data_IF_899289008907
#
_entry.id   IF_899289008907
#
_cell.length_a   1.000
_cell.length_b   1.000
_cell.length_c   1.000
_cell.angle_alpha   90.00
_cell.angle_beta   90.00
_cell.angle_gamma   90.00
#
_symmetry.space_group_name_H-M   'P 1'
#
loop_
_entity.id
_entity.type
_entity.pdbx_description
1 polymer ?
#
# COMPACT_ATOMS: atom_id res chain seq x y z
N UNK A 1 15.40 -10.24 -8.00
CA UNK A 1 14.24 -8.82 -7.94
C UNK A 1 14.46 -7.98 -8.14
N UNK A 2 13.92 -6.91 -8.99
CA UNK A 2 14.43 -5.72 -9.17
C UNK A 2 12.97 -4.88 -8.12
N UNK A 3 13.71 -3.50 -8.44
CA UNK A 3 12.56 -2.89 -7.53
C UNK A 3 10.90 -2.70 -7.84
N UNK A 4 10.97 -3.29 -8.83
CA UNK A 4 9.34 -3.22 -9.21
C UNK A 4 8.70 -4.48 -9.02
N UNK A 5 9.51 -5.38 -8.76
CA UNK A 5 9.15 -6.65 -8.61
C UNK A 5 8.68 -6.54 -7.08
N UNK A 6 9.66 -5.89 -6.03
CA UNK A 6 9.22 -5.73 -4.72
C UNK A 6 7.87 -4.85 -4.87
N UNK A 7 8.02 -3.58 -5.65
CA UNK A 7 6.83 -2.62 -5.47
C UNK A 7 4.98 -3.57 -5.84
N UNK A 8 4.88 -4.44 -6.95
CA UNK A 8 4.19 -4.83 -7.35
C UNK A 8 3.60 -5.92 -6.28
N UNK A 9 5.07 -6.65 -5.64
CA UNK A 9 4.38 -7.57 -4.53
C UNK A 9 3.93 -7.03 -3.46
N UNK A 10 4.47 -5.96 -2.68
CA UNK A 10 3.94 -4.88 -1.82
C UNK A 10 2.32 -5.01 -2.68
N UNK A 11 2.28 -4.24 -3.42
CA UNK A 11 0.78 -3.66 -3.81
C UNK A 11 -0.01 -5.11 -3.88
N UNK A 12 -0.15 -5.91 -4.34
CA UNK A 12 -0.17 -7.19 -5.00
C UNK A 12 -1.06 -7.93 -3.59
N UNK A 13 0.01 -8.07 -3.00
CA UNK A 13 -0.27 -9.49 -1.04
C UNK A 13 0.01 -8.24 -0.49
N UNK A 14 0.14 -7.31 -0.04
CA UNK A 14 0.56 -6.77 1.25
C UNK A 14 -0.36 -5.62 1.08
N UNK A 15 -0.90 -4.48 0.70
CA UNK A 15 -1.48 -3.24 0.45
C UNK A 15 -2.84 -4.48 0.83
N UNK A 16 -3.63 -4.87 0.49
CA UNK A 16 -4.77 -5.47 0.31
C UNK A 16 -5.11 -5.78 2.06
N UNK A 17 -4.24 -7.00 2.12
CA UNK A 17 -4.48 -7.55 3.97
C UNK A 17 -4.04 -6.51 4.89
N UNK A 18 -3.11 -5.66 4.86
CA UNK A 18 -3.01 -4.66 5.92
C UNK A 18 -4.13 -3.58 5.90
N UNK A 19 -4.98 -3.19 4.52
CA UNK A 19 -5.87 -2.19 4.58
C UNK A 19 -7.14 -2.68 5.51
N UNK A 20 -7.19 -4.04 5.49
CA UNK A 20 -8.33 -4.65 6.40
C UNK A 20 -8.17 -4.52 7.85
N UNK A 21 -6.60 -4.41 8.10
CA UNK A 21 -6.22 -4.36 9.82
C UNK A 21 -7.12 -3.30 10.34
N UNK A 22 -7.63 -3.49 11.89
CA UNK A 22 -8.12 -2.76 12.32
C UNK A 22 -7.57 -1.52 13.03
N UNK A 23 -8.34 -0.45 12.93
CA UNK A 23 -7.84 0.96 13.28
C UNK A 23 -6.51 1.41 12.21
N UNK A 24 -6.36 0.60 10.80
CA UNK A 24 -5.89 1.69 9.50
C UNK A 24 -7.21 2.15 9.13
N UNK A 25 -6.21 3.64 8.53
CA UNK A 25 -7.66 4.26 7.85
C UNK A 25 -6.74 4.24 6.15
N UNK A 26 -5.96 4.75 5.98
CA UNK A 26 -5.36 4.69 4.38
C UNK A 26 -4.05 4.21 4.67
N UNK A 27 -3.59 3.44 3.11
CA UNK A 27 -2.37 3.03 2.69
C UNK A 27 -2.05 3.96 1.81
N UNK A 28 -0.83 4.19 1.75
CA UNK A 28 -0.14 4.71 0.64
C UNK A 28 1.20 3.91 -0.23
N UNK A 29 0.27 3.34 -1.04
CA UNK A 29 2.20 2.76 -1.43
C UNK A 29 3.12 3.06 -1.95
N UNK A 30 4.58 3.36 -1.46
CA UNK A 30 5.46 3.92 -2.04
C UNK A 30 6.19 3.18 -3.05
N UNK A 31 5.85 3.42 -4.40
CA UNK A 31 5.93 2.44 -5.97
C UNK A 31 4.98 2.01 -6.23
N UNK A 32 4.67 1.45 -7.84
CA UNK A 32 4.04 1.39 -8.40
C UNK A 32 3.67 -0.26 -8.65
N UNK A 33 2.46 -1.08 -8.74
CA UNK A 33 2.61 -2.55 -9.27
C UNK A 33 2.74 -2.50 -10.78
N UNK A 34 3.31 -3.21 -11.28
CA UNK A 34 3.18 -3.84 -12.94
C UNK A 34 2.21 -2.75 -13.40
N UNK A 35 2.23 -2.66 -14.85
CA UNK A 35 1.51 -2.41 -15.48
C UNK A 35 2.03 -2.48 -17.30
N UNK A 36 1.64 -3.22 -18.04
CA UNK A 36 1.56 -3.05 -19.61
C UNK A 36 1.77 -1.53 -20.13
N UNK A 37 2.83 -1.10 -20.34
CA UNK A 37 3.15 -0.45 -20.87
C UNK A 37 3.44 -0.36 -22.53
N UNK A 38 2.80 0.66 -23.04
CA UNK A 38 2.85 0.55 -24.70
C UNK A 38 3.15 1.76 -25.12
N UNK A 39 4.54 1.84 -25.40
CA UNK A 39 5.37 3.12 -25.74
C UNK A 39 5.18 3.11 -27.28
N UNK A 40 4.05 4.08 -27.43
CA UNK A 40 3.89 4.33 -29.15
C UNK A 40 4.99 5.27 -29.86
N UNK A 41 5.38 4.39 -31.12
CA UNK A 41 6.36 4.75 -32.24
C UNK A 41 5.82 5.94 -32.68
N UNK A 42 5.76 7.61 -32.80
CA UNK A 42 4.67 8.36 -34.04
C UNK A 42 5.02 8.65 -35.23
N UNK A 43 6.51 7.94 -35.56
CA UNK A 43 6.68 8.17 -36.74
C UNK A 43 6.68 6.72 -37.28
N UNK A 44 6.73 5.57 -36.98
CA UNK A 44 5.96 4.27 -37.44
C UNK A 44 3.80 4.27 -37.83
N UNK A 45 3.62 4.99 -36.33
CA UNK A 45 2.07 5.31 -36.49
C UNK A 45 1.93 6.13 -37.94
N UNK A 46 2.70 7.01 -38.36
CA UNK A 46 2.91 7.84 -39.52
C UNK A 46 2.93 7.28 -40.69
N UNK A 47 3.67 6.27 -40.49
CA UNK A 47 4.48 5.30 -41.84
C UNK A 47 2.62 4.39 -42.08
N UNK A 48 2.26 4.07 -41.05
CA UNK A 48 1.14 2.95 -41.35
C UNK A 48 -0.12 4.07 -41.15
N UNK A 49 -0.24 5.25 -41.32
CA UNK A 49 -1.07 6.53 -41.97
C UNK A 49 -2.61 5.98 -40.48
N UNK A 50 -1.74 5.70 -39.29
CA UNK A 50 -2.93 5.26 -37.82
C UNK A 50 -2.58 6.43 -36.90
N UNK A 51 -3.37 6.61 -35.95
CA UNK A 51 -3.81 7.23 -34.93
C UNK A 51 -3.77 6.69 -33.59
N UNK A 52 -3.49 7.34 -32.62
CA UNK A 52 -3.36 7.03 -31.58
C UNK A 52 -4.86 6.28 -30.41
N UNK A 53 -5.84 6.68 -31.31
CA UNK A 53 -6.82 6.11 -31.07
C UNK A 53 -7.22 4.49 -31.90
N UNK A 54 -6.82 4.71 -32.80
CA UNK A 54 -6.69 3.26 -33.66
C UNK A 54 -5.85 2.57 -33.03
N UNK A 55 -5.05 1.95 -32.30
CA UNK A 55 -4.52 1.64 -31.24
C UNK A 55 -5.53 1.17 -29.82
N UNK A 56 -5.88 2.84 -29.18
CA UNK A 56 -6.57 2.29 -27.90
C UNK A 56 -8.04 1.32 -28.36
N UNK A 57 -8.60 1.94 -29.27
CA UNK A 57 -9.58 0.79 -29.91
C UNK A 57 -9.61 -0.50 -30.36
N UNK A 58 -8.34 -0.62 -30.74
CA UNK A 58 -8.11 -2.07 -31.15
C UNK A 58 -7.35 -3.45 -30.00
N UNK A 59 -6.79 -2.48 -28.67
CA UNK A 59 -6.48 -3.11 -27.38
C UNK A 59 -7.99 -3.10 -26.38
N UNK A 60 -9.00 -1.95 -26.82
CA UNK A 60 -10.28 -2.21 -25.60
C UNK A 60 -10.89 -3.65 -26.43
N UNK A 61 -11.00 -3.78 -27.76
CA UNK A 61 -12.09 -5.05 -28.54
C UNK A 61 -10.67 -6.43 -28.19
N UNK A 62 -9.90 -6.15 -28.44
CA UNK A 62 -9.02 -7.33 -27.96
C UNK A 62 -8.56 -8.30 -26.67
N UNK A 63 -8.29 -7.00 -26.19
CA UNK A 63 -8.26 -7.47 -24.67
C UNK A 63 -9.63 -7.76 -23.50
N UNK A 64 -10.23 -8.05 -24.34
CA UNK A 64 -11.75 -7.74 -23.16
C UNK A 64 -12.65 -9.22 -22.44
N UNK A 65 -12.69 -9.76 -21.37
CA UNK A 65 -13.63 -10.47 -20.94
C UNK A 65 -14.52 -10.89 -21.39
N UNK A 66 -15.23 -11.71 -22.43
CA UNK A 66 -16.09 -12.13 -23.20
C UNK A 66 -16.65 -13.33 -22.50
N UNK A 67 -18.00 -13.06 -22.42
CA UNK A 67 -18.74 -14.05 -21.63
C UNK A 67 -19.52 -14.74 -22.67
N UNK A 68 -19.21 -15.65 -22.78
CA UNK A 68 -20.07 -16.50 -24.22
C UNK A 68 -21.20 -17.34 -23.67
N UNK A 69 -21.16 -17.80 -22.22
CA UNK A 69 -22.62 -18.60 -21.63
C UNK A 69 -22.20 -19.77 -21.36
N UNK A 70 -22.84 -20.67 -21.65
CA UNK A 70 -22.68 -22.08 -21.04
C UNK A 70 -23.69 -23.10 -21.62
N UNK A 71 -23.01 -24.14 -22.51
CA UNK A 71 -23.49 -25.16 -23.20
C UNK A 71 -24.24 -25.85 -22.27
N UNK A 72 -25.76 -26.14 -22.77
CA UNK A 72 -26.87 -26.94 -21.86
C UNK A 72 -27.30 -26.03 -20.56
N UNK A 73 -27.40 -24.82 -21.31
CA UNK A 73 -27.88 -23.52 -20.17
C UNK A 73 -29.16 -23.42 -20.19
N UNK A 74 -30.05 -23.20 -18.98
CA UNK A 74 -31.46 -23.11 -19.26
C UNK A 74 -32.06 -21.90 -19.94
N UNK A 75 -33.37 -22.47 -20.66
CA UNK A 75 -33.69 -23.13 -20.74
C UNK A 75 -33.46 -24.04 -21.67
N UNK A 76 -33.59 -25.47 -21.12
CA UNK A 76 -32.72 -26.08 -22.34
C UNK A 76 -33.28 -27.13 -23.01
N UNK A 77 -33.16 -28.35 -23.72
CA UNK A 77 -34.06 -29.44 -24.54
C UNK A 77 -34.29 -30.41 -23.63
N UNK A 78 -35.20 -31.06 -23.26
CA UNK A 78 -35.75 -32.29 -22.53
C UNK A 78 -34.33 -33.42 -22.48
N UNK A 79 -34.16 -33.63 -21.80
CA UNK A 79 -32.98 -34.98 -21.27
C UNK A 79 -31.23 -34.51 -21.78
N UNK A 80 -31.17 -32.89 -21.59
CA UNK A 80 -29.78 -32.57 -21.71
C UNK A 80 -28.88 -32.88 -20.33
N UNK A 81 -27.98 -33.79 -20.88
CA UNK A 81 -27.02 -34.20 -19.84
C UNK A 81 -25.52 -33.57 -19.58
N UNK A 82 -25.38 -32.55 -20.67
CA UNK A 82 -24.22 -31.90 -20.56
C UNK A 82 -24.20 -30.58 -20.35
N UNK A 83 -23.90 -30.32 -19.00
CA UNK A 83 -23.79 -28.45 -18.59
C UNK A 83 -22.34 -27.92 -18.47
N UNK A 84 -21.82 -27.53 -19.80
CA UNK A 84 -20.60 -26.39 -19.52
C UNK A 84 -20.01 -25.57 -19.91
N UNK A 85 -19.41 -24.75 -19.07
CA UNK A 85 -19.27 -23.04 -18.86
C UNK A 85 -18.46 -23.12 -20.59
N UNK A 86 -18.67 -22.04 -21.58
CA UNK A 86 -17.62 -22.04 -22.82
C UNK A 86 -16.95 -20.48 -22.52
N UNK A 87 -15.80 -20.81 -22.16
CA UNK A 87 -15.12 -19.75 -21.88
C UNK A 87 -14.41 -19.41 -23.26
N UNK A 88 -14.66 -17.84 -23.15
CA UNK A 88 -13.80 -17.75 -24.47
C UNK A 88 -12.78 -16.78 -24.10
N UNK A 89 -12.06 -15.92 -24.86
CA UNK A 89 -10.29 -14.97 -24.51
C UNK A 89 -10.63 -14.47 -23.48
N UNK A 90 -9.93 -14.80 -22.54
CA UNK A 90 -9.47 -14.21 -21.47
C UNK A 90 -8.33 -12.72 -21.61
N UNK A 91 -8.33 -12.18 -20.80
CA UNK A 91 -7.24 -11.11 -21.10
C UNK A 91 -6.18 -11.38 -20.55
N UNK A 92 -5.32 -10.63 -22.14
CA UNK A 92 -4.43 -10.95 -22.06
C UNK A 92 -2.95 -10.52 -21.32
N UNK A 93 -1.81 -11.24 -21.09
CA UNK A 93 -1.38 -10.97 -19.97
C UNK A 93 0.26 -10.60 -19.76
N UNK A 94 0.68 -11.30 -21.30
CA UNK A 94 1.71 -11.31 -21.57
C UNK A 94 2.57 -10.38 -22.68
N UNK A 95 3.59 -9.51 -22.50
CA UNK A 95 3.94 -8.28 -23.60
C UNK A 95 4.05 -8.95 -25.22
N UNK A 96 4.29 -10.17 -25.03
CA UNK A 96 4.03 -10.96 -26.71
C UNK A 96 2.30 -10.74 -27.04
N UNK A 97 1.83 -11.68 -25.79
CA UNK A 97 0.11 -11.15 -26.54
C UNK A 97 -0.42 -9.65 -26.88
N UNK A 98 0.14 -9.00 -26.26
CA UNK A 98 -0.01 -7.49 -26.48
C UNK A 98 0.30 -7.47 -28.52
N UNK A 99 1.81 -7.15 -27.82
CA UNK A 99 2.65 -6.61 -29.41
C UNK A 99 2.14 -7.87 -30.47
N UNK A 100 0.88 -8.32 -30.58
CA UNK A 100 0.36 -9.90 -31.63
C UNK A 100 -1.34 -9.34 -32.08
N UNK A 101 -1.56 -7.81 -30.92
CA UNK A 101 -2.26 -6.99 -31.17
C UNK A 101 -2.70 -7.00 -32.47
N UNK A 102 -3.69 -7.50 -33.41
CA UNK A 102 -3.74 -6.72 -35.07
C UNK A 102 -4.52 -5.62 -34.80
N UNK A 103 -4.09 -4.25 -35.60
CA UNK A 103 -4.20 -3.04 -35.36
C UNK A 103 -5.40 -2.95 -36.74
N UNK A 104 -4.68 -3.42 -37.84
CA UNK A 104 -5.14 -3.19 -39.31
C UNK A 104 -4.84 -4.41 -40.22
N UNK A 105 -5.58 -4.88 -41.48
CA UNK A 105 -5.67 -5.40 -42.02
C UNK A 105 -5.18 -5.17 -43.34
N UNK A 106 -4.43 -4.93 -44.34
CA UNK A 106 -4.06 -4.39 -45.35
C UNK A 106 -4.91 -5.50 -47.02
N UNK A 107 -4.90 -4.39 -47.68
CA UNK A 107 -5.74 -4.92 -49.01
C UNK A 107 -4.81 -6.41 -49.45
N UNK A 108 -3.74 -6.95 -49.60
CA UNK A 108 -2.76 -7.47 -49.84
C UNK A 108 -2.59 -8.67 -49.07
N UNK A 109 -3.12 -8.78 -47.63
CA UNK A 109 -3.16 -9.92 -46.68
C UNK A 109 -2.29 -9.61 -45.65
N UNK A 110 -1.55 -8.40 -45.55
CA UNK A 110 -0.53 -8.05 -44.74
C UNK A 110 -0.84 -7.66 -43.03
N UNK A 111 -0.75 -7.84 -42.35
CA UNK A 111 -1.36 -7.21 -41.27
C UNK A 111 -0.20 -6.40 -40.33
N UNK A 112 -0.96 -5.35 -39.71
CA UNK A 112 -0.15 -4.05 -39.07
C UNK A 112 -0.22 -4.55 -37.72
N UNK A 113 0.75 -5.16 -36.61
CA UNK A 113 0.51 -5.31 -35.13
C UNK A 113 0.74 -4.34 -34.18
N UNK A 114 0.60 -4.31 -33.17
CA UNK A 114 0.50 -3.62 -32.53
C UNK A 114 2.49 -3.41 -31.94
N UNK A 115 3.02 -4.35 -32.24
CA UNK A 115 4.56 -4.46 -31.87
C UNK A 115 5.38 -4.00 -33.48
N UNK A 116 4.58 -3.53 -34.47
CA UNK A 116 4.96 -2.73 -35.48
C UNK A 116 5.08 -1.63 -35.22
N UNK A 117 4.13 -0.51 -34.32
CA UNK A 117 4.14 0.53 -34.12
C UNK A 117 4.64 0.99 -32.86
N UNK A 118 4.70 0.02 -31.65
CA UNK A 118 4.86 0.29 -30.52
C UNK A 118 6.04 -0.60 -29.75
N UNK A 119 6.45 0.02 -28.79
CA UNK A 119 7.26 -1.15 -27.89
C UNK A 119 6.25 -1.45 -26.88
N UNK A 120 6.33 -2.82 -26.75
CA UNK A 120 5.39 -3.29 -25.39
C UNK A 120 6.51 -3.84 -24.35
N UNK A 121 5.92 -3.95 -23.33
CA UNK A 121 6.87 -3.83 -22.27
C UNK A 121 6.32 -4.08 -20.76
N UNK A 122 6.39 -4.94 -20.01
CA UNK A 122 6.27 -5.06 -18.54
C UNK A 122 6.76 -3.96 -17.63
N UNK A 123 6.34 -2.58 -17.19
CA UNK A 123 6.83 -1.82 -16.74
C UNK A 123 6.26 -1.27 -15.30
N UNK A 124 6.41 0.19 -15.05
CA UNK A 124 5.79 0.60 -13.55
C UNK A 124 4.68 1.24 -14.47
N UNK A 125 3.57 1.52 -13.46
CA UNK A 125 2.11 1.81 -13.80
C UNK A 125 2.69 3.82 -13.25
N UNK A 126 3.03 3.75 -12.70
CA UNK A 126 3.88 4.79 -11.93
C UNK A 126 5.43 5.08 -11.87
N UNK A 127 5.84 6.15 -12.17
CA UNK A 127 7.42 6.14 -12.06
C UNK A 127 7.73 7.68 -11.13
N UNK A 128 7.16 8.05 -11.17
CA UNK A 128 7.12 9.44 -10.09
C UNK A 128 7.96 8.84 -8.86
N UNK A 129 8.04 7.76 -8.57
CA UNK A 129 8.40 7.09 -6.68
C UNK A 129 9.78 6.51 -7.27
N UNK A 130 10.73 6.93 -6.97
CA UNK A 130 12.16 6.26 -6.65
C UNK A 130 12.32 6.15 -5.10
N UNK A 131 11.65 5.09 -4.33
CA UNK A 131 11.56 4.16 -3.49
C UNK A 131 13.10 3.64 -3.39
N UNK A 132 13.66 4.36 -2.06
CA UNK A 132 15.56 3.08 -2.38
C UNK A 132 15.64 3.35 -0.38
N UNK A 133 15.39 3.10 0.28
CA UNK A 133 15.91 2.66 1.77
C UNK A 133 17.35 2.03 1.20
N UNK A 134 18.16 3.06 2.07
CA UNK A 134 19.68 2.75 2.28
C UNK A 134 20.64 2.56 1.50
N UNK A 135 20.27 3.42 0.19
CA UNK A 135 20.98 3.23 -0.91
C UNK A 135 20.26 1.70 -1.67
N UNK A 136 19.95 0.96 -1.48
CA UNK A 136 19.01 -0.39 -2.07
C UNK A 136 17.45 -0.35 -2.42
N UNK A 137 17.79 -1.13 -3.57
CA UNK A 137 16.47 -0.92 -4.10
C UNK A 137 15.39 -1.21 -3.21
N UNK A 138 14.02 -0.86 -2.86
CA UNK A 138 13.25 -1.03 -1.94
C UNK A 138 11.58 -0.41 -2.51
N UNK A 139 10.69 -0.85 -1.88
CA UNK A 139 9.37 -0.12 -1.82
C UNK A 139 8.95 0.12 -0.44
N UNK A 140 8.00 0.79 0.21
CA UNK A 140 6.96 1.23 1.28
C UNK A 140 6.34 1.25 0.96
N UNK A 141 5.02 1.21 2.18
CA UNK A 141 3.93 1.03 2.82
C UNK A 141 3.47 1.95 4.02
N UNK A 142 3.24 3.40 3.58
CA UNK A 142 2.99 4.23 4.68
C UNK A 142 0.94 3.96 5.28
N UNK A 143 1.25 3.67 6.28
CA UNK A 143 0.29 3.20 7.09
C UNK A 143 -0.78 4.31 7.90
N UNK A 144 -1.71 4.90 7.20
CA UNK A 144 -2.59 5.88 8.37
C UNK A 144 -3.46 5.35 9.42
N UNK A 145 -3.22 5.86 10.13
CA UNK A 145 -4.40 5.58 11.57
C UNK A 145 -5.70 6.06 11.07
N UNK A 146 -6.39 5.44 11.37
CA UNK A 146 -7.86 5.79 11.32
C UNK A 146 -7.96 6.87 12.33
N UNK A 147 -9.42 7.71 11.50
CA UNK A 147 -9.69 8.87 12.77
C UNK A 147 -10.45 7.74 14.11
N UNK A 148 -10.26 8.68 14.99
CA UNK A 148 -10.70 8.21 16.31
C UNK A 148 -9.80 6.06 16.58
N UNK A 149 -8.88 5.79 15.78
CA UNK A 149 -8.46 4.27 16.30
C UNK A 149 -7.20 4.84 17.15
N UNK A 150 -6.74 3.42 17.63
CA UNK A 150 -5.34 3.71 19.29
C UNK A 150 -3.98 2.63 18.10
N UNK A 151 -3.28 4.01 18.12
CA UNK A 151 -2.00 4.05 17.51
C UNK A 151 -1.37 3.03 18.04
N UNK A 152 -0.88 2.90 18.97
CA UNK A 152 -0.55 1.79 19.67
C UNK A 152 -0.92 0.29 19.76
N UNK A 153 -2.36 0.05 19.37
CA UNK A 153 -2.99 -1.30 19.29
C UNK A 153 -3.06 -1.65 17.49
N UNK A 154 -3.07 -0.44 16.99
CA UNK A 154 -3.01 -0.56 15.28
C UNK A 154 -1.61 -0.95 15.05
N UNK A 155 -0.69 -0.31 15.16
CA UNK A 155 0.32 -0.46 15.41
C UNK A 155 0.69 -1.64 15.35
N UNK A 156 0.44 -2.79 16.73
CA UNK A 156 1.08 -4.06 16.77
C UNK A 156 -0.31 -4.92 15.85
N UNK A 157 -1.44 -4.40 15.80
CA UNK A 157 -2.15 -5.82 14.93
C UNK A 157 -1.48 -5.38 13.48
N UNK A 158 -1.08 -4.50 12.90
CA UNK A 158 -0.27 -3.91 11.96
C UNK A 158 1.19 -5.37 11.66
N UNK A 159 1.75 -4.97 13.10
CA UNK A 159 3.63 -5.91 13.26
C UNK A 159 2.52 -7.10 13.06
N UNK A 160 1.87 -7.59 13.90
CA UNK A 160 1.12 -8.97 13.47
C UNK A 160 0.94 -9.70 12.56
N UNK A 161 0.10 -8.80 11.48
CA UNK A 161 -0.19 -9.07 10.07
C UNK A 161 1.22 -9.35 9.65
N UNK A 162 1.97 -8.16 9.61
CA UNK A 162 3.29 -8.25 8.82
C UNK A 162 3.93 -9.40 8.96
N UNK A 163 4.49 -9.87 10.29
CA UNK A 163 4.79 -11.19 10.53
C UNK A 163 4.00 -12.81 9.65
N UNK A 164 2.69 -12.46 9.95
CA UNK A 164 2.18 -13.74 9.03
C UNK A 164 2.31 -13.71 7.80
N UNK A 165 2.21 -12.16 7.33
CA UNK A 165 2.71 -12.49 5.87
C UNK A 165 3.94 -12.51 5.41
N UNK A 166 4.59 -11.97 6.22
CA UNK A 166 6.10 -12.73 6.08
C UNK A 166 6.48 -14.20 5.78
N UNK A 167 5.75 -14.57 6.01
CA UNK A 167 6.16 -16.36 5.90
C UNK A 167 6.09 -16.99 4.11
N UNK A 168 5.12 -15.89 3.79
CA UNK A 168 4.65 -16.19 2.30
C UNK A 168 5.82 -15.09 1.17
N UNK A 169 7.08 -14.98 1.63
CA UNK A 169 7.69 -13.75 1.08
C UNK A 169 8.62 -14.28 0.18
N UNK A 170 8.20 -13.78 -1.21
CA UNK A 170 9.85 -14.44 -1.93
C UNK A 170 10.97 -14.64 -1.32
N UNK A 171 12.15 -15.81 -1.60
CA UNK A 171 13.66 -15.54 -1.10
C UNK A 171 13.51 -14.56 -1.09
N UNK A 172 14.30 -14.00 -0.16
CA UNK A 172 15.50 -12.75 0.10
C UNK A 172 14.37 -11.62 0.43
N UNK A 173 13.23 -11.66 0.55
CA UNK A 173 12.20 -10.24 0.53
C UNK A 173 12.12 -10.26 2.36
N UNK A 174 12.82 -9.30 2.83
CA UNK A 174 12.74 -8.56 3.88
C UNK A 174 12.12 -7.33 4.18
N UNK A 175 11.20 -7.60 5.59
CA UNK A 175 10.61 -6.32 5.91
C UNK A 175 11.31 -5.80 7.07
N UNK A 176 11.57 -4.04 6.76
CA UNK A 176 11.69 -3.65 7.65
C UNK A 176 10.74 -2.25 8.34
N UNK A 177 11.06 -1.69 9.08
CA UNK A 177 10.33 -0.66 9.80
C UNK A 177 11.38 0.72 9.66
N UNK A 178 11.27 1.36 8.53
CA UNK A 178 12.13 2.82 8.68
C UNK A 178 11.59 3.87 9.62
N UNK A 179 10.14 3.96 9.96
CA UNK A 179 9.65 4.85 10.73
C UNK A 179 8.67 4.48 11.61
N UNK A 180 8.77 4.94 12.81
CA UNK A 180 7.51 5.01 13.68
C UNK A 180 7.57 5.52 14.89
N UNK A 181 6.32 5.98 15.59
CA UNK A 181 6.29 6.39 16.77
C UNK A 181 5.66 6.03 18.15
N UNK A 182 5.27 4.71 17.73
CA UNK A 182 4.55 3.81 18.93
C UNK A 182 5.78 4.00 19.94
N UNK A 183 7.10 3.40 19.50
CA UNK A 183 8.35 3.30 20.39
C UNK A 183 8.84 4.65 21.12
N UNK A 184 8.01 6.20 20.83
CA UNK A 184 8.73 6.95 21.87
C UNK A 184 7.32 7.25 22.27
N UNK A 185 6.08 6.86 22.11
CA UNK A 185 4.89 7.43 23.18
C UNK A 185 4.72 5.97 24.22
N UNK A 186 5.36 4.83 24.04
CA UNK A 186 5.65 3.62 24.63
C UNK A 186 6.96 3.93 25.70
N UNK A 187 8.23 4.75 25.36
CA UNK A 187 8.72 4.81 25.66
C UNK A 187 8.79 6.03 27.37
N UNK A 188 8.03 6.92 26.53
CA UNK A 188 7.02 7.67 27.53
C UNK A 188 6.63 7.37 28.67
N UNK A 189 5.58 6.67 28.25
CA UNK A 189 4.54 6.06 29.10
C UNK A 189 5.53 5.28 30.34
N UNK A 190 6.37 4.72 29.71
CA UNK A 190 7.22 4.04 31.45
C UNK A 190 7.75 4.16 31.82
N UNK A 191 8.48 5.74 31.14
CA UNK A 191 9.11 7.05 32.59
C UNK A 191 8.53 7.58 33.52
N UNK A 192 6.48 7.80 32.49
CA UNK A 192 5.68 8.59 33.64
C UNK A 192 5.62 7.13 34.62
N UNK A 193 5.60 6.42 34.29
CA UNK A 193 5.03 5.25 35.35
C UNK A 193 6.05 5.12 36.04
N UNK A 194 7.34 4.79 36.01
CA UNK A 194 9.01 4.28 36.69
C UNK A 194 8.84 5.77 37.47
N UNK A 195 8.64 7.05 37.25
CA UNK A 195 8.73 8.37 38.03
C UNK A 195 7.77 8.35 38.88
N UNK A 196 6.46 7.70 38.64
CA UNK A 196 4.94 7.87 39.88
C UNK A 196 5.77 6.41 40.59
N UNK A 197 6.11 5.80 40.34
CA UNK A 197 6.76 4.72 41.41
C UNK A 197 7.75 4.89 42.48
N UNK A 198 8.65 5.95 41.72
CA UNK A 198 9.54 6.75 42.77
C UNK A 198 9.11 7.57 43.41
N UNK A 199 7.76 8.55 42.91
CA UNK A 199 7.62 9.61 43.85
C UNK A 199 6.66 8.70 44.78
N UNK A 200 5.91 7.73 44.66
CA UNK A 200 5.19 6.76 45.41
C UNK A 200 6.18 6.18 46.63
N UNK A 201 7.26 5.42 45.95
CA UNK A 201 8.54 5.24 47.32
C UNK A 201 9.19 6.02 47.89
N UNK A 202 9.24 7.49 47.48
CA UNK A 202 9.39 8.44 47.97
C UNK A 202 8.22 8.84 49.16
N UNK A 203 7.14 9.02 49.09
CA UNK A 203 6.28 9.37 50.34
C UNK A 203 6.34 8.70 51.22
N UNK A 204 6.23 7.16 51.22
CA UNK A 204 6.07 6.38 51.93
C UNK A 204 6.90 5.72 52.85
N UNK A 205 8.22 6.82 52.72
CA UNK A 205 9.43 6.15 54.33
C UNK A 205 8.98 7.63 54.74
N UNK A 206 7.81 8.42 54.98
CA UNK A 206 7.76 9.92 55.63
C UNK A 206 6.90 9.57 56.89
N UNK A 207 6.71 8.63 57.79
CA UNK A 207 6.08 8.78 59.18
C UNK A 207 7.21 9.77 59.97
N UNK A 208 7.28 10.60 59.24
CA UNK A 208 8.27 11.81 60.50
C UNK A 208 6.99 12.56 61.42
N UNK A 209 7.39 12.11 62.59
CA UNK A 209 6.21 13.13 63.64
C UNK A 209 6.59 15.11 62.86
N UNK A 210 5.52 15.55 62.42
CA UNK A 210 5.74 16.70 62.26
C UNK A 210 5.46 17.58 63.80
N UNK A 211 6.49 18.17 64.24
CA UNK A 211 6.45 19.12 65.65
C UNK A 211 5.37 20.32 65.56
N UNK A 212 4.49 20.11 66.13
CA UNK A 212 3.76 21.59 66.43
C UNK A 212 4.29 22.30 66.93
N UNK A 213 4.70 23.57 66.24
CA UNK A 213 4.82 25.08 67.46
C UNK A 213 4.21 25.88 66.24
N UNK A 214 3.34 26.41 66.91
CA UNK A 214 3.09 28.08 67.34
C UNK A 214 2.72 29.26 66.20
N UNK A 215 1.45 29.34 65.66
CA UNK A 215 1.44 30.61 65.84
C UNK A 215 1.98 31.88 65.51
N UNK A 216 2.20 32.53 64.33
CA UNK A 216 1.44 34.14 64.29
C UNK A 216 1.65 34.72 63.11
N UNK A 217 0.85 35.44 62.52
CA UNK A 217 0.62 36.35 61.87
C UNK A 217 0.99 36.57 60.11
N UNK A 218 0.09 36.78 59.54
CA UNK A 218 0.01 37.28 58.28
C UNK A 218 0.36 38.34 57.58
N UNK A 219 1.68 38.23 56.24
CA UNK A 219 1.34 39.49 55.78
C UNK A 219 1.32 38.82 54.23
N UNK A 220 -0.01 39.29 53.26
CA UNK A 220 0.04 39.72 52.60
C UNK A 220 0.96 40.34 51.36
N UNK A 221 1.55 39.65 50.47
CA UNK A 221 1.14 39.90 49.34
C UNK A 221 1.91 38.94 47.45
N UNK A 222 1.33 39.18 46.47
CA UNK A 222 1.40 39.25 45.53
C UNK A 222 2.14 37.96 44.42
N UNK A 223 0.62 37.57 43.18
CA UNK A 223 1.04 37.76 41.78
C UNK A 223 1.84 36.89 41.39
N UNK A 224 0.66 35.74 40.19
CA UNK A 224 1.05 35.90 38.31
C UNK A 224 2.08 34.68 38.08
N UNK A 225 1.21 33.68 37.88
CA UNK A 225 1.53 33.26 36.21
C UNK A 225 0.77 32.31 36.22
N UNK A 226 0.13 31.51 34.70
CA UNK A 226 0.31 32.57 33.47
C UNK A 226 -0.29 30.60 33.02
N UNK A 227 -1.13 30.70 31.68
CA UNK A 227 -1.39 29.96 30.82
C UNK A 227 -0.84 29.56 29.56
N UNK A 228 -0.63 28.33 29.07
CA UNK A 228 -0.43 28.42 27.78
C UNK A 228 -0.97 26.78 27.37
N UNK A 229 -1.61 26.99 26.06
CA UNK A 229 -2.47 25.28 25.69
C UNK A 229 -1.02 24.90 24.56
N UNK A 230 -1.63 23.27 23.88
CA UNK A 230 -1.04 22.51 22.94
C UNK A 230 -1.13 21.69 22.49
N UNK A 231 -1.57 22.13 21.21
CA UNK A 231 -2.11 21.15 19.97
C UNK A 231 -1.06 20.33 19.23
N UNK A 232 -0.80 18.97 18.71
CA UNK A 232 0.54 18.45 18.12
C UNK A 232 0.06 17.57 17.71
N UNK A 233 -0.91 17.20 16.04
CA UNK A 233 -0.72 16.23 15.31
C UNK A 233 0.22 15.19 14.77
N UNK A 234 0.30 14.09 15.15
CA UNK A 234 1.19 13.26 14.62
C UNK A 234 0.50 11.94 13.92
N UNK A 235 1.00 11.60 12.43
CA UNK A 235 0.87 10.20 11.70
C UNK A 235 2.32 9.37 11.57
N UNK A 236 2.08 8.42 11.59
CA UNK A 236 2.77 7.02 11.57
C UNK A 236 3.25 7.03 9.90
N UNK A 237 4.78 6.66 9.32
CA UNK A 237 5.13 6.15 8.36
C UNK A 237 6.03 5.11 8.14
N UNK A 238 5.76 3.70 8.06
CA UNK A 238 6.60 2.58 7.41
C UNK A 238 7.38 2.09 7.01
N UNK A 239 8.65 1.63 6.46
CA UNK A 239 8.89 1.37 5.21
C UNK A 239 9.74 -0.09 5.36
N UNK A 240 9.78 -0.71 4.48
CA UNK A 240 10.06 -2.41 4.43
C UNK A 240 11.78 -2.40 3.28
N UNK A 241 12.60 -3.23 3.74
CA UNK A 241 14.02 -3.64 3.28
C UNK A 241 14.37 -4.66 2.85
N UNK A 242 15.25 -5.38 1.89
CA UNK A 242 16.25 -6.24 1.67
C UNK A 242 17.16 -6.14 2.88
#
# INVERSE_FOLDING_TARGET
MDKQDIADYVASNIQDPLSRVNGVGDIDAYGSQYSMRIWLDPAKLNSFQMTTKDVTDAIESQNAQIAVGQLGGTPSVDKQALNATINAQSLLQTPQQFRDITLRVNQDGSEVKLGDVATVELGAEKYDYLSRFNGKPASGLGVKLASGANEMATAKLVLDRLNELAQYFPHGLEYKIAYETTSFVKASIIDVVKTLLEAIALVFPGDVPVPAKLSRHANSDDRRAGSINGHLLRALRVWLQY
#
